data_IF_464617265078
#
_entry.id   IF_464617265078
#
_cell.length_a   1.000
_cell.length_b   1.000
_cell.length_c   1.000
_cell.angle_alpha   90.00
_cell.angle_beta   90.00
_cell.angle_gamma   90.00
#
_symmetry.space_group_name_H-M   'P 1'
#
loop_
_entity.id
_entity.type
_entity.pdbx_description
1 polymer ?
#
# COMPACT_ATOMS: atom_id res chain seq x y z
N UNK A 1 -11.94 1.58 -5.64
CA UNK A 1 -10.84 2.37 -5.82
C UNK A 1 -9.33 2.09 -5.21
N UNK A 2 -8.32 2.42 -5.82
CA UNK A 2 -7.11 2.06 -5.09
C UNK A 2 -6.10 2.92 -5.46
N UNK A 3 -5.07 3.19 -3.81
CA UNK A 3 -4.38 4.44 -4.03
C UNK A 3 -2.96 4.05 -3.32
N UNK A 4 -1.94 4.62 -4.26
CA UNK A 4 -0.41 3.90 -3.47
C UNK A 4 0.15 4.97 -3.21
N UNK A 5 0.70 4.78 -2.48
CA UNK A 5 1.46 6.07 -1.51
C UNK A 5 2.25 5.31 -1.28
N UNK A 6 3.88 6.22 -1.25
CA UNK A 6 5.00 5.93 -0.60
C UNK A 6 5.78 6.77 0.11
N UNK A 7 6.47 6.51 0.53
CA UNK A 7 6.87 7.33 2.04
C UNK A 7 8.68 6.86 2.71
N UNK A 8 9.05 7.54 3.36
CA UNK A 8 10.72 7.48 3.92
C UNK A 8 10.17 6.29 5.15
N UNK A 9 11.32 5.28 4.99
CA UNK A 9 10.83 4.05 6.47
C UNK A 9 11.26 4.92 7.51
N UNK A 10 11.52 6.16 7.86
CA UNK A 10 11.14 6.99 9.17
C UNK A 10 10.03 7.14 9.40
N UNK A 11 8.86 7.67 8.43
CA UNK A 11 7.91 8.01 8.82
C UNK A 11 6.53 6.61 8.88
N UNK A 12 7.11 5.29 8.52
CA UNK A 12 6.55 4.11 8.68
C UNK A 12 5.37 4.07 9.77
N UNK A 13 5.97 4.11 10.83
CA UNK A 13 5.35 4.19 12.07
C UNK A 13 3.94 5.38 12.37
N UNK A 14 4.48 5.92 11.54
CA UNK A 14 3.54 7.12 11.82
C UNK A 14 2.28 7.30 10.60
N UNK A 15 2.95 6.81 9.65
CA UNK A 15 1.69 6.70 8.47
C UNK A 15 1.24 5.25 8.94
N UNK A 16 1.04 4.36 9.54
CA UNK A 16 0.64 3.42 10.19
C UNK A 16 -0.36 3.78 11.01
N UNK A 17 0.27 4.12 12.39
CA UNK A 17 -0.33 4.80 13.30
C UNK A 17 -1.64 6.15 12.77
N UNK A 18 -1.35 6.95 11.74
CA UNK A 18 -2.64 7.31 11.34
C UNK A 18 -3.75 6.93 10.53
N UNK A 19 -3.12 5.51 9.92
CA UNK A 19 -4.29 5.00 8.66
C UNK A 19 -4.90 4.23 9.55
N UNK A 20 -4.39 3.61 10.67
CA UNK A 20 -5.05 2.12 11.32
C UNK A 20 -5.70 2.84 12.80
N UNK A 21 -5.54 4.13 12.68
CA UNK A 21 -6.39 4.54 14.14
C UNK A 21 -7.96 5.51 13.60
N UNK A 22 -7.43 5.49 11.95
CA UNK A 22 -9.16 6.58 11.22
C UNK A 22 -10.35 5.39 11.03
N UNK A 23 -11.19 5.70 11.78
CA UNK A 23 -12.61 4.68 11.62
C UNK A 23 -12.62 4.46 10.47
N UNK A 24 -13.11 5.27 9.39
CA UNK A 24 -13.00 5.40 7.95
C UNK A 24 -12.08 4.66 7.20
N UNK A 25 -10.60 4.74 7.14
CA UNK A 25 -9.50 4.49 6.80
C UNK A 25 -9.22 2.90 7.14
N UNK A 26 -9.18 2.47 8.40
CA UNK A 26 -8.97 1.27 8.54
C UNK A 26 -9.78 -0.02 8.39
N UNK A 27 -10.68 0.43 7.75
CA UNK A 27 -11.67 -0.38 7.17
C UNK A 27 -11.26 -0.96 6.02
N UNK A 28 -10.73 0.13 5.10
CA UNK A 28 -10.28 -0.46 4.00
C UNK A 28 -8.90 -1.76 3.80
N UNK A 29 -8.86 -2.18 2.78
CA UNK A 29 -7.08 -3.00 2.70
C UNK A 29 -6.33 -2.45 2.63
N UNK A 30 -5.22 -2.35 3.61
CA UNK A 30 -3.88 -1.81 3.57
C UNK A 30 -2.84 -2.58 3.69
N UNK A 31 -2.17 -2.79 2.52
CA UNK A 31 -0.50 -3.29 2.23
C UNK A 31 0.49 -2.72 1.98
N UNK A 32 1.12 -2.39 3.36
CA UNK A 32 2.84 -2.17 2.95
C UNK A 32 3.77 -2.86 2.30
N UNK A 33 4.48 -2.65 1.96
CA UNK A 33 5.68 -3.29 1.15
C UNK A 33 7.00 -2.10 1.20
N UNK A 34 7.84 -2.81 1.17
CA UNK A 34 9.30 -2.34 1.03
C UNK A 34 9.28 -1.83 -0.21
N UNK A 35 9.71 -0.98 -0.61
CA UNK A 35 10.47 -0.58 -2.45
C UNK A 35 11.60 -1.40 -2.66
N UNK A 36 12.23 -2.49 -2.37
CA UNK A 36 13.45 -3.18 -2.83
C UNK A 36 12.55 -4.40 -3.60
N UNK A 37 11.49 -4.58 -3.92
CA UNK A 37 10.56 -4.98 -4.50
C UNK A 37 10.57 -4.30 -5.89
N UNK A 38 10.84 -3.28 -5.99
CA UNK A 38 11.15 -2.23 -7.51
C UNK A 38 12.28 -1.80 -7.26
N UNK A 39 13.48 -2.25 -6.75
CA UNK A 39 14.86 -1.26 -6.76
C UNK A 39 15.11 -0.28 -5.79
N UNK A 40 14.03 0.08 -4.77
CA UNK A 40 13.84 1.24 -4.41
C UNK A 40 14.05 1.61 -2.93
N UNK A 41 14.45 2.43 -2.35
CA UNK A 41 14.55 2.72 -0.87
C UNK A 41 13.34 2.89 0.16
N UNK A 42 12.51 3.49 -0.70
CA UNK A 42 11.04 3.96 -0.14
C UNK A 42 10.48 2.77 0.19
N UNK A 43 9.46 2.63 1.21
CA UNK A 43 8.79 2.31 1.37
C UNK A 43 7.34 2.56 0.86
N UNK A 44 6.31 1.24 0.50
CA UNK A 44 5.21 1.65 -0.55
C UNK A 44 3.89 0.85 0.61
N UNK A 45 2.71 1.71 0.21
CA UNK A 45 1.32 1.47 0.88
C UNK A 45 0.11 1.29 -0.48
N UNK A 46 -0.32 0.12 -0.26
CA UNK A 46 -1.34 0.12 -1.52
C UNK A 46 -2.80 0.50 -0.53
N UNK A 47 -3.64 1.00 -0.77
CA UNK A 47 -4.99 1.02 -0.02
C UNK A 47 -6.31 0.73 -0.94
N UNK A 48 -6.72 -0.06 -0.61
CA UNK A 48 -7.90 -0.72 -1.89
C UNK A 48 -9.19 -0.47 -0.79
N UNK A 49 -10.42 -0.13 -1.73
CA UNK A 49 -11.49 0.56 -0.31
C UNK A 49 -12.87 1.56 -1.37
N UNK A 50 -13.42 2.19 -0.67
CA UNK A 50 -14.09 3.11 -1.37
C UNK A 50 -13.60 4.30 -1.32
N UNK A 51 -14.26 5.15 -2.69
CA UNK A 51 -13.46 6.71 -3.17
C UNK A 51 -13.21 7.26 -1.39
N UNK A 52 -14.74 7.20 -0.60
CA UNK A 52 -14.15 8.11 0.90
C UNK A 52 -13.38 7.20 1.43
N UNK A 53 -13.28 6.40 1.20
CA UNK A 53 -11.70 5.78 2.18
C UNK A 53 -10.54 5.85 1.66
N UNK A 54 -10.30 6.14 0.36
CA UNK A 54 -9.31 6.60 -0.82
C UNK A 54 -8.82 7.71 -0.28
N UNK A 55 -9.58 8.80 -0.66
CA UNK A 55 -10.04 10.19 -0.60
C UNK A 55 -9.27 10.81 1.10
N UNK A 56 -9.99 10.14 2.15
CA UNK A 56 -9.60 10.46 3.55
C UNK A 56 -8.11 10.10 3.99
N UNK A 57 -7.80 9.00 3.19
CA UNK A 57 -6.19 8.50 3.35
C UNK A 57 -5.30 9.45 3.09
N UNK A 58 -5.71 9.90 1.74
CA UNK A 58 -4.72 11.55 0.82
C UNK A 58 -4.97 12.67 2.09
N UNK A 59 -5.90 12.61 2.22
CA UNK A 59 -6.18 13.80 3.45
C UNK A 59 -5.49 13.78 4.65
N UNK A 60 -5.27 12.87 5.24
CA UNK A 60 -4.80 12.14 6.61
C UNK A 60 -3.33 12.51 6.27
N UNK A 61 -2.82 11.65 5.26
CA UNK A 61 -1.01 11.57 5.00
C UNK A 61 -0.76 11.94 4.61
N UNK A 62 -0.89 12.78 3.62
CA UNK A 62 -0.39 14.18 2.36
C UNK A 62 0.65 14.74 2.99
N UNK A 63 0.95 15.33 4.58
CA UNK A 63 2.35 15.20 5.07
C UNK A 63 3.37 14.17 5.27
N UNK A 64 2.95 13.16 5.42
CA UNK A 64 3.66 11.93 5.58
C UNK A 64 4.35 10.81 4.10
N UNK A 65 3.08 11.02 3.39
CA UNK A 65 3.50 10.01 2.04
C UNK A 65 2.99 11.11 0.83
N UNK A 66 3.20 10.60 -0.53
CA UNK A 66 3.26 10.84 -1.54
C UNK A 66 2.61 10.00 -2.38
N UNK A 67 1.36 10.70 -3.04
CA UNK A 67 0.32 9.55 -4.16
C UNK A 67 1.63 9.22 -5.36
N UNK A 68 1.36 8.47 -5.35
CA UNK A 68 2.23 7.75 -6.82
C UNK A 68 1.29 7.64 -7.56
N UNK A 69 1.28 8.19 -8.97
CA UNK A 69 0.30 7.81 -10.37
C UNK A 69 0.91 7.83 -11.50
N UNK A 70 -0.47 7.55 -12.22
CA UNK A 70 0.17 7.16 -13.52
C UNK A 70 0.63 5.61 -13.78
N UNK A 71 1.74 5.60 -14.71
CA UNK A 71 2.34 4.68 -15.00
C UNK A 71 3.43 3.72 -13.63
N UNK A 72 3.56 4.41 -12.99
CA UNK A 72 4.42 4.18 -11.84
C UNK A 72 3.30 3.66 -10.65
N UNK A 73 2.13 4.16 -10.65
CA UNK A 73 1.03 3.51 -9.83
C UNK A 73 0.44 1.95 -10.25
N UNK A 74 0.66 1.96 -11.33
CA UNK A 74 -0.54 0.33 -12.14
C UNK A 74 1.21 -0.49 -12.32
N UNK A 75 2.69 0.00 -11.99
CA UNK A 75 3.66 -0.78 -12.12
C UNK A 75 3.45 -1.60 -10.60
N UNK A 76 3.72 -0.74 -9.60
CA UNK A 76 3.50 -0.90 -8.10
C UNK A 76 2.30 -1.88 -8.06
N UNK A 77 1.17 -1.41 -8.27
CA UNK A 77 -0.01 -2.57 -8.46
C UNK A 77 0.41 -3.65 -8.81
N UNK A 78 0.80 -4.00 -9.41
CA UNK A 78 0.84 -5.35 -10.74
C UNK A 78 2.30 -5.94 -9.84
N UNK A 79 3.38 -5.16 -9.31
CA UNK A 79 4.36 -6.54 -8.45
C UNK A 79 3.93 -6.51 -7.00
N UNK A 80 2.76 -5.61 -6.40
CA UNK A 80 2.19 -5.94 -5.14
C UNK A 80 1.28 -7.16 -5.68
N UNK A 81 0.61 -7.57 -6.33
CA UNK A 81 -0.39 -8.22 -6.43
C UNK A 81 0.31 -9.86 -6.94
N UNK A 82 1.63 -9.30 -8.32
CA UNK A 82 2.51 -10.53 -8.39
C UNK A 82 2.99 -11.28 -7.34
N UNK A 83 3.65 -10.43 -6.09
CA UNK A 83 4.47 -11.29 -5.22
C UNK A 83 3.20 -11.83 -4.10
N UNK A 84 1.94 -11.23 -4.13
CA UNK A 84 0.85 -11.77 -3.11
C UNK A 84 0.82 -13.22 -4.24
N UNK A 85 0.29 -13.21 -5.00
CA UNK A 85 0.03 -14.34 -6.35
C UNK A 85 1.03 -15.92 -6.08
N UNK A 86 2.60 -14.98 -5.97
CA UNK A 86 3.30 -16.37 -5.72
C UNK A 86 3.28 -16.87 -4.31
N UNK A 87 3.31 -15.69 -3.22
CA UNK A 87 2.85 -16.08 -2.02
C UNK A 87 1.58 -17.55 -1.92
N UNK A 88 0.98 -17.45 -2.64
CA UNK A 88 -0.31 -18.04 -2.70
C UNK A 88 -0.30 -19.64 -3.23
N UNK A 89 0.36 -19.62 -4.48
CA UNK A 89 0.99 -20.45 -5.45
C UNK A 89 2.02 -21.31 -4.47
N UNK A 90 2.39 -20.42 -3.79
CA UNK A 90 3.75 -21.33 -3.14
C UNK A 90 3.06 -21.96 -1.82
N UNK A 91 2.30 -21.67 -1.44
CA UNK A 91 1.53 -21.77 -0.32
C UNK A 91 0.40 -23.33 -0.63
N UNK A 92 0.07 -23.47 -1.70
CA UNK A 92 -0.95 -24.42 -1.96
C UNK A 92 -0.55 -25.61 -2.99
N UNK A 93 1.05 -25.16 -3.20
CA UNK A 93 2.11 -26.25 -4.19
C UNK A 93 2.32 -26.72 -2.65
N UNK A 94 2.31 -26.65 -1.57
CA UNK A 94 2.85 -27.08 -0.07
C UNK A 94 1.78 -28.51 0.29
N UNK A 95 0.75 -27.68 0.41
CA UNK A 95 -0.60 -27.95 0.70
C UNK A 95 -1.61 -29.16 -0.43
N UNK A 96 -1.51 -29.01 -1.79
CA UNK A 96 -1.49 -29.95 -2.44
C UNK A 96 -0.38 -31.27 -2.47
#
# INVERSE_FOLDING_TARGET
>A
MEVVLTFEGKNMQKVKDVLLKDDVVSRASIVFKEGSIIGKEEYFCLISGTDEQCKKTLELIRDLAKEVTGNDKEELINKIKEEENRANVGMGGIFD
#
